data_IF_621051252873
#
_entry.id   IF_621051252873
#
_cell.length_a   1.000
_cell.length_b   1.000
_cell.length_c   1.000
_cell.angle_alpha   90.00
_cell.angle_beta   90.00
_cell.angle_gamma   90.00
#
_symmetry.space_group_name_H-M   'P 1'
#
loop_
_entity.id
_entity.type
_entity.pdbx_description
1 polymer ?
2 non-polymer ?
3 non-polymer ?
4 non-polymer ?
5 water ?
#
# COMPACT_ATOMS: atom_id res chain seq x y z
N UNK A 11 19.45 -14.21 12.90
CA UNK A 11 20.44 -13.32 12.21
C UNK A 11 21.30 -14.06 11.19
N UNK A 12 21.23 -13.62 9.94
CA UNK A 12 22.08 -14.16 8.89
C UNK A 12 23.52 -13.65 9.08
N UNK A 13 24.52 -14.51 8.79
CA UNK A 13 25.90 -14.08 8.95
C UNK A 13 26.22 -12.90 8.04
N UNK A 14 26.93 -11.94 8.59
CA UNK A 14 27.31 -10.73 7.87
C UNK A 14 28.19 -11.10 6.66
N UNK A 15 27.74 -10.74 5.42
CA UNK A 15 28.63 -10.92 4.25
C UNK A 15 29.96 -10.14 4.40
N UNK A 16 31.07 -10.71 3.91
CA UNK A 16 32.38 -10.05 4.05
C UNK A 16 32.48 -8.65 3.51
N UNK A 17 31.68 -8.29 2.50
CA UNK A 17 31.75 -6.94 1.92
C UNK A 17 31.07 -5.85 2.77
N UNK A 18 30.34 -6.25 3.80
CA UNK A 18 29.56 -5.26 4.56
C UNK A 18 30.36 -4.83 5.81
N UNK A 19 30.73 -3.54 5.90
CA UNK A 19 31.51 -3.10 7.07
C UNK A 19 30.67 -3.08 8.36
N UNK A 20 31.32 -3.49 9.45
CA UNK A 20 30.69 -3.61 10.75
C UNK A 20 29.90 -2.36 11.16
N UNK A 21 30.46 -1.19 10.90
CA UNK A 21 29.89 0.08 11.36
C UNK A 21 28.53 0.44 10.70
N UNK A 22 28.10 -0.35 9.73
CA UNK A 22 26.86 -0.08 9.03
C UNK A 22 25.75 -1.03 9.49
N UNK A 23 26.05 -1.88 10.49
CA UNK A 23 25.11 -2.93 10.92
C UNK A 23 24.09 -2.45 11.95
N UNK A 24 22.83 -2.51 11.55
CA UNK A 24 21.70 -2.17 12.41
C UNK A 24 20.65 -3.22 12.15
N UNK A 25 20.48 -4.13 13.10
CA UNK A 25 19.60 -5.27 12.90
C UNK A 25 18.13 -4.90 13.05
N UNK A 26 17.64 -4.04 12.18
CA UNK A 26 16.22 -3.72 12.11
C UNK A 26 15.48 -4.91 11.53
N UNK A 27 14.34 -5.27 12.11
CA UNK A 27 13.50 -6.37 11.61
C UNK A 27 12.19 -5.78 11.07
N UNK A 28 12.05 -5.73 9.75
CA UNK A 28 10.89 -5.05 9.15
C UNK A 28 9.55 -5.75 9.42
N UNK A 29 9.60 -7.00 9.88
CA UNK A 29 8.37 -7.73 10.18
C UNK A 29 8.03 -7.68 11.67
N UNK A 30 8.97 -7.24 12.50
CA UNK A 30 8.74 -7.16 13.96
C UNK A 30 9.62 -6.12 14.63
N UNK A 31 9.48 -4.84 14.25
CA UNK A 31 10.40 -3.85 14.77
C UNK A 31 10.20 -3.70 16.25
N UNK A 32 11.26 -3.41 17.00
CA UNK A 32 11.09 -3.25 18.44
C UNK A 32 10.38 -1.93 18.62
N UNK A 33 9.69 -1.71 19.72
CA UNK A 33 9.03 -0.41 19.84
C UNK A 33 7.79 -0.30 18.88
N UNK A 34 7.39 -1.44 18.30
CA UNK A 34 6.16 -1.51 17.48
C UNK A 34 4.93 -1.05 18.26
N UNK A 35 4.86 -1.42 19.55
CA UNK A 35 3.76 -1.02 20.41
C UNK A 35 3.59 0.50 20.47
N UNK A 36 4.64 1.25 20.12
CA UNK A 36 4.55 2.70 20.03
C UNK A 36 4.04 3.25 18.67
N UNK A 37 3.62 2.36 17.77
CA UNK A 37 3.13 2.77 16.45
C UNK A 37 4.12 2.40 15.37
N UNK A 38 3.65 1.83 14.25
CA UNK A 38 4.60 1.37 13.21
C UNK A 38 5.52 2.46 12.68
N UNK A 39 4.94 3.59 12.24
CA UNK A 39 5.75 4.68 11.66
C UNK A 39 6.88 5.11 12.61
N UNK A 40 6.50 5.31 13.87
CA UNK A 40 7.42 5.52 14.97
C UNK A 40 8.49 4.42 15.06
N UNK A 41 8.06 3.16 14.99
CA UNK A 41 9.03 2.05 15.04
C UNK A 41 10.01 2.08 13.85
N UNK A 42 9.56 2.53 12.68
CA UNK A 42 10.50 2.61 11.57
C UNK A 42 11.38 3.85 11.65
N UNK A 43 10.84 4.90 12.26
CA UNK A 43 11.52 6.18 12.32
C UNK A 43 12.81 6.13 13.17
N UNK A 44 13.01 5.05 13.96
CA UNK A 44 14.29 4.84 14.68
C UNK A 44 15.46 4.76 13.71
N UNK A 45 15.18 4.43 12.44
CA UNK A 45 16.19 4.31 11.38
C UNK A 45 16.68 5.68 10.99
N UNK A 46 15.97 6.71 11.45
CA UNK A 46 16.34 8.08 11.15
C UNK A 46 16.88 8.87 12.34
N UNK A 47 17.21 8.21 13.43
CA UNK A 47 17.92 8.89 14.53
C UNK A 47 19.35 9.26 14.11
N UNK A 48 19.90 10.31 14.72
CA UNK A 48 21.11 10.99 14.22
C UNK A 48 22.37 10.12 14.10
N UNK A 49 22.43 9.04 14.86
CA UNK A 49 23.55 8.12 14.76
C UNK A 49 23.28 6.92 13.84
N UNK A 50 22.23 6.98 13.03
CA UNK A 50 22.03 5.91 12.07
C UNK A 50 22.43 6.44 10.71
N UNK A 51 23.38 5.75 10.05
CA UNK A 51 23.81 6.07 8.69
C UNK A 51 22.62 6.11 7.74
N UNK A 52 22.80 6.82 6.63
CA UNK A 52 21.82 6.92 5.55
C UNK A 52 21.55 5.56 4.92
N UNK A 53 22.52 4.66 5.00
CA UNK A 53 22.37 3.38 4.34
C UNK A 53 22.97 2.33 5.27
N UNK A 54 22.15 1.38 5.73
CA UNK A 54 22.57 0.41 6.73
C UNK A 54 22.36 -1.03 6.29
N UNK A 55 22.99 -1.98 6.96
CA UNK A 55 22.76 -3.41 6.72
C UNK A 55 22.07 -3.99 7.93
N UNK A 56 20.98 -4.70 7.72
CA UNK A 56 20.43 -5.51 8.78
C UNK A 56 20.67 -6.99 8.51
N UNK A 57 20.90 -7.73 9.60
CA UNK A 57 21.07 -9.17 9.47
C UNK A 57 19.76 -9.93 9.57
N UNK A 58 18.66 -9.23 9.88
CA UNK A 58 17.36 -9.88 9.96
C UNK A 58 16.91 -10.29 8.58
N UNK A 59 16.02 -11.27 8.56
CA UNK A 59 15.24 -11.63 7.39
C UNK A 59 16.09 -12.02 6.19
N UNK A 60 17.25 -12.64 6.44
CA UNK A 60 18.20 -13.04 5.39
C UNK A 60 19.37 -12.12 5.19
N UNK A 61 19.29 -10.90 5.73
CA UNK A 61 20.30 -9.87 5.47
C UNK A 61 19.93 -9.05 4.22
N UNK A 62 19.93 -7.72 4.37
CA UNK A 62 19.60 -6.78 3.29
C UNK A 62 19.95 -5.34 3.70
N UNK A 63 20.22 -4.50 2.71
CA UNK A 63 20.44 -3.06 2.96
C UNK A 63 19.08 -2.43 3.24
N UNK A 64 19.07 -1.26 3.90
CA UNK A 64 17.90 -0.38 4.03
C UNK A 64 18.41 1.05 3.81
N UNK A 65 17.87 1.74 2.80
CA UNK A 65 18.09 3.18 2.66
C UNK A 65 17.12 3.87 3.64
N UNK A 66 17.65 4.75 4.48
CA UNK A 66 16.89 5.26 5.64
C UNK A 66 16.40 6.71 5.45
N UNK A 67 16.84 7.36 4.37
CA UNK A 67 16.52 8.78 4.14
C UNK A 67 15.91 8.95 2.78
N UNK A 68 15.07 9.97 2.63
CA UNK A 68 14.34 10.21 1.37
C UNK A 68 15.23 10.38 0.15
N UNK A 69 16.33 11.13 0.28
CA UNK A 69 17.24 11.33 -0.86
C UNK A 69 17.71 10.01 -1.50
N UNK A 70 18.20 9.08 -0.68
CA UNK A 70 18.64 7.77 -1.17
C UNK A 70 17.50 6.89 -1.68
N UNK A 71 16.38 6.90 -0.96
CA UNK A 71 15.22 6.15 -1.38
C UNK A 71 14.75 6.57 -2.77
N UNK A 72 14.54 7.87 -2.98
CA UNK A 72 14.22 8.40 -4.30
C UNK A 72 15.29 8.01 -5.35
N UNK A 73 16.56 8.16 -5.02
CA UNK A 73 17.62 7.93 -6.02
C UNK A 73 17.63 6.49 -6.47
N UNK A 74 17.56 5.56 -5.52
CA UNK A 74 17.50 4.11 -5.85
C UNK A 74 16.28 3.73 -6.68
N UNK A 75 15.12 4.30 -6.34
CA UNK A 75 13.91 4.07 -7.14
C UNK A 75 13.98 4.60 -8.57
N UNK A 76 14.74 5.68 -8.80
CA UNK A 76 14.98 6.21 -10.16
C UNK A 76 15.91 5.33 -10.98
N UNK A 77 16.90 4.74 -10.32
CA UNK A 77 18.00 4.03 -10.99
C UNK A 77 17.68 2.55 -11.09
N UNK A 78 16.75 2.21 -12.00
CA UNK A 78 16.33 0.83 -12.24
C UNK A 78 17.46 -0.03 -12.82
N UNK A 79 18.47 0.60 -13.42
CA UNK A 79 19.57 -0.14 -14.01
C UNK A 79 20.43 -0.83 -12.97
N UNK A 80 20.65 -0.18 -11.82
CA UNK A 80 21.31 -0.85 -10.70
C UNK A 80 20.34 -1.55 -9.73
N UNK A 81 19.16 -0.98 -9.56
CA UNK A 81 18.23 -1.43 -8.55
C UNK A 81 17.02 -2.02 -9.18
N UNK A 82 17.07 -3.32 -9.37
CA UNK A 82 16.06 -4.03 -10.14
C UNK A 82 14.86 -4.50 -9.33
N UNK A 83 13.69 -4.44 -9.95
CA UNK A 83 12.43 -4.95 -9.37
C UNK A 83 12.24 -6.46 -9.57
N UNK A 84 13.22 -7.13 -10.19
CA UNK A 84 13.11 -8.54 -10.47
C UNK A 84 12.82 -9.29 -9.17
N UNK A 85 13.46 -8.89 -8.09
CA UNK A 85 13.23 -9.50 -6.77
C UNK A 85 12.98 -8.39 -5.74
N UNK A 86 11.71 -7.91 -5.63
CA UNK A 86 11.38 -6.67 -4.92
C UNK A 86 11.01 -6.84 -3.44
N UNK A 87 10.91 -8.09 -2.96
CA UNK A 87 10.49 -8.33 -1.60
C UNK A 87 11.58 -8.96 -0.74
N UNK A 88 11.61 -8.54 0.50
CA UNK A 88 12.30 -9.28 1.55
C UNK A 88 11.23 -10.12 2.28
N UNK A 89 11.52 -11.40 2.55
CA UNK A 89 12.79 -12.09 2.28
C UNK A 89 12.94 -12.49 0.80
N UNK A 90 14.17 -12.83 0.43
CA UNK A 90 14.55 -13.19 -0.93
C UNK A 90 13.64 -14.23 -1.57
N UNK A 91 13.30 -15.29 -0.85
CA UNK A 91 12.44 -16.35 -1.44
C UNK A 91 11.06 -15.85 -1.90
N UNK A 92 10.46 -14.91 -1.17
CA UNK A 92 9.21 -14.28 -1.61
C UNK A 92 9.40 -13.39 -2.88
N UNK A 93 10.41 -12.53 -2.87
CA UNK A 93 10.78 -11.72 -4.05
C UNK A 93 11.03 -12.58 -5.29
N UNK A 94 11.72 -13.71 -5.10
CA UNK A 94 11.97 -14.66 -6.17
C UNK A 94 10.72 -15.28 -6.84
N UNK A 95 9.79 -15.82 -6.04
CA UNK A 95 8.50 -16.38 -6.55
C UNK A 95 7.51 -15.33 -7.09
N UNK A 96 7.67 -14.09 -6.66
CA UNK A 96 6.76 -13.01 -7.06
C UNK A 96 6.94 -12.66 -8.53
N UNK A 97 5.86 -12.75 -9.29
CA UNK A 97 5.95 -12.52 -10.73
C UNK A 97 4.87 -11.59 -11.29
N UNK A 98 4.20 -10.82 -10.43
CA UNK A 98 3.16 -9.86 -10.85
C UNK A 98 3.67 -8.86 -11.89
N UNK A 99 2.77 -8.39 -12.75
CA UNK A 99 3.11 -7.41 -13.76
C UNK A 99 2.30 -6.13 -13.45
N UNK A 100 2.97 -4.96 -13.42
CA UNK A 100 4.41 -4.76 -13.78
C UNK A 100 5.45 -4.73 -12.66
N UNK A 101 5.02 -5.01 -11.42
CA UNK A 101 5.90 -4.82 -10.27
C UNK A 101 7.16 -5.68 -10.27
N UNK A 102 7.16 -6.79 -11.01
CA UNK A 102 8.35 -7.65 -11.04
C UNK A 102 9.24 -7.37 -12.26
N UNK A 103 8.86 -6.37 -13.07
CA UNK A 103 9.63 -6.07 -14.30
C UNK A 103 10.34 -4.72 -14.20
N UNK A 104 11.44 -4.61 -14.94
CA UNK A 104 12.17 -3.36 -15.08
C UNK A 104 11.82 -2.71 -16.42
N UNK A 105 11.94 -1.37 -16.50
CA UNK A 105 11.94 -0.76 -17.84
C UNK A 105 13.17 -1.32 -18.55
N UNK A 106 13.15 -1.35 -19.88
CA UNK A 106 12.11 -0.84 -20.79
C UNK A 106 10.88 -1.72 -20.98
N UNK A 107 11.00 -3.03 -20.75
CA UNK A 107 9.87 -3.96 -20.90
C UNK A 107 8.61 -3.54 -20.11
N UNK A 108 8.80 -3.06 -18.87
CA UNK A 108 7.70 -2.69 -17.97
C UNK A 108 6.82 -1.58 -18.54
N UNK A 109 7.44 -0.68 -19.30
CA UNK A 109 6.78 0.54 -19.81
C UNK A 109 5.41 0.34 -20.48
N UNK A 110 5.29 -0.66 -21.34
CA UNK A 110 4.02 -0.83 -22.02
C UNK A 110 2.95 -1.65 -21.28
N UNK A 111 3.38 -2.58 -20.44
CA UNK A 111 2.48 -3.26 -19.51
C UNK A 111 1.89 -2.22 -18.56
N UNK A 112 2.72 -1.28 -18.14
CA UNK A 112 2.28 -0.13 -17.32
C UNK A 112 1.25 0.75 -18.05
N UNK A 113 1.48 1.00 -19.33
CA UNK A 113 0.53 1.71 -20.18
C UNK A 113 -0.82 1.00 -20.25
N UNK A 114 -0.79 -0.33 -20.40
CA UNK A 114 -2.03 -1.11 -20.43
C UNK A 114 -2.76 -1.07 -19.08
N UNK A 115 -2.05 -1.40 -18.00
CA UNK A 115 -2.58 -1.26 -16.65
C UNK A 115 -3.20 0.13 -16.43
N UNK A 116 -2.51 1.18 -16.89
CA UNK A 116 -3.03 2.53 -16.71
C UNK A 116 -4.41 2.81 -17.34
N UNK A 117 -4.73 2.13 -18.45
CA UNK A 117 -6.04 2.25 -19.09
C UNK A 117 -7.15 1.81 -18.12
N UNK A 118 -6.76 1.03 -17.13
CA UNK A 118 -7.74 0.29 -16.35
C UNK A 118 -7.92 0.90 -14.97
N UNK A 119 -6.90 1.59 -14.48
CA UNK A 119 -6.99 2.23 -13.16
C UNK A 119 -6.65 3.72 -13.15
N UNK A 120 -6.19 4.27 -14.26
CA UNK A 120 -5.77 5.66 -14.35
C UNK A 120 -6.88 6.69 -14.24
N UNK A 121 -6.53 7.96 -14.40
CA UNK A 121 -7.42 9.10 -14.11
C UNK A 121 -8.82 9.13 -14.77
N UNK A 122 -8.90 8.96 -16.11
CA UNK A 122 -10.25 9.03 -16.67
C UNK A 122 -11.21 7.98 -16.08
N UNK A 123 -10.69 6.76 -15.84
CA UNK A 123 -11.43 5.69 -15.15
C UNK A 123 -11.94 6.09 -13.75
N UNK A 124 -11.12 6.83 -13.02
CA UNK A 124 -11.44 7.26 -11.66
C UNK A 124 -12.55 8.30 -11.67
N UNK A 125 -12.39 9.29 -12.55
CA UNK A 125 -13.40 10.35 -12.66
C UNK A 125 -14.79 9.83 -12.97
N UNK A 126 -14.85 8.72 -13.70
CA UNK A 126 -16.11 8.05 -14.00
C UNK A 126 -16.65 7.18 -12.86
N UNK A 127 -15.77 6.67 -11.98
CA UNK A 127 -16.20 5.84 -10.86
C UNK A 127 -16.57 6.65 -9.60
N UNK A 128 -16.25 7.95 -9.61
CA UNK A 128 -16.33 8.82 -8.44
C UNK A 128 -17.60 8.58 -7.62
N UNK A 129 -18.74 8.66 -8.31
CA UNK A 129 -20.05 8.44 -7.72
C UNK A 129 -20.38 7.05 -7.22
N UNK A 130 -19.86 6.02 -7.90
CA UNK A 130 -20.07 4.63 -7.48
C UNK A 130 -19.31 4.35 -6.18
N UNK A 131 -18.17 5.02 -6.04
CA UNK A 131 -17.34 4.95 -4.85
C UNK A 131 -18.09 5.61 -3.70
N UNK A 132 -18.66 6.78 -4.00
CA UNK A 132 -19.49 7.52 -3.07
C UNK A 132 -20.71 6.70 -2.57
N UNK A 133 -21.47 6.12 -3.50
CA UNK A 133 -22.64 5.30 -3.13
C UNK A 133 -22.28 4.10 -2.23
N UNK A 134 -21.15 3.47 -2.54
CA UNK A 134 -20.62 2.39 -1.72
C UNK A 134 -20.23 2.83 -0.29
N UNK A 135 -19.41 3.88 -0.20
CA UNK A 135 -19.01 4.44 1.09
C UNK A 135 -20.24 4.77 1.94
N UNK A 136 -21.21 5.44 1.32
CA UNK A 136 -22.47 5.82 2.01
C UNK A 136 -23.26 4.65 2.55
N UNK A 137 -23.44 3.61 1.73
CA UNK A 137 -24.21 2.46 2.20
C UNK A 137 -23.44 1.70 3.28
N UNK A 138 -22.12 1.56 3.16
CA UNK A 138 -21.37 0.99 4.26
C UNK A 138 -21.51 1.81 5.54
N UNK A 139 -21.35 3.12 5.44
CA UNK A 139 -21.44 3.97 6.63
C UNK A 139 -22.85 3.96 7.25
N UNK A 140 -23.87 4.06 6.40
CA UNK A 140 -25.26 4.09 6.90
C UNK A 140 -25.60 2.80 7.65
N UNK A 141 -25.10 1.66 7.18
CA UNK A 141 -25.38 0.40 7.86
C UNK A 141 -24.75 0.34 9.25
N UNK A 142 -23.66 1.09 9.48
CA UNK A 142 -22.97 1.08 10.76
C UNK A 142 -23.49 2.14 11.73
N UNK A 143 -23.86 3.29 11.17
CA UNK A 143 -24.16 4.51 11.91
C UNK A 143 -25.10 4.33 13.14
N UNK A 144 -26.21 3.57 12.98
CA UNK A 144 -27.12 3.42 14.13
C UNK A 144 -26.58 2.52 15.26
N UNK A 145 -25.50 1.78 15.01
CA UNK A 145 -25.03 0.84 16.04
C UNK A 145 -24.18 1.46 17.12
N UNK A 146 -23.64 2.64 16.86
CA UNK A 146 -22.78 3.32 17.83
C UNK A 146 -21.40 2.71 18.05
N UNK A 147 -21.04 1.73 17.23
CA UNK A 147 -19.74 1.05 17.31
C UNK A 147 -19.46 0.25 16.02
N UNK A 148 -18.18 0.04 15.73
CA UNK A 148 -17.75 -0.90 14.69
C UNK A 148 -16.32 -1.27 14.98
N UNK A 149 -15.86 -2.33 14.31
CA UNK A 149 -14.43 -2.48 14.04
C UNK A 149 -14.20 -1.89 12.64
N UNK A 150 -13.61 -0.71 12.59
CA UNK A 150 -13.51 0.03 11.34
C UNK A 150 -12.76 -0.80 10.28
N UNK A 151 -11.66 -1.42 10.71
CA UNK A 151 -10.83 -2.19 9.80
C UNK A 151 -11.70 -3.28 9.15
N UNK A 152 -12.40 -4.04 9.98
CA UNK A 152 -13.25 -5.15 9.52
C UNK A 152 -14.57 -4.76 8.83
N UNK A 153 -15.26 -3.73 9.34
CA UNK A 153 -16.65 -3.43 8.91
C UNK A 153 -16.76 -2.41 7.79
N UNK A 154 -15.75 -1.55 7.64
CA UNK A 154 -15.76 -0.57 6.58
C UNK A 154 -14.56 -0.71 5.67
N UNK A 155 -13.36 -0.76 6.26
CA UNK A 155 -12.15 -0.73 5.47
C UNK A 155 -12.01 -1.94 4.53
N UNK A 156 -12.11 -3.14 5.09
CA UNK A 156 -11.99 -4.39 4.29
C UNK A 156 -13.05 -4.57 3.17
N UNK A 157 -14.37 -4.37 3.45
CA UNK A 157 -15.34 -4.49 2.38
C UNK A 157 -15.19 -3.48 1.24
N UNK A 158 -14.52 -2.37 1.50
CA UNK A 158 -14.59 -1.22 0.62
C UNK A 158 -13.82 -1.38 -0.72
N UNK A 159 -12.50 -1.55 -0.67
CA UNK A 159 -11.76 -1.62 -1.93
C UNK A 159 -12.00 -2.90 -2.72
N UNK A 160 -12.25 -4.02 -2.05
CA UNK A 160 -12.59 -5.23 -2.80
C UNK A 160 -13.84 -5.00 -3.65
N UNK A 161 -14.82 -4.29 -3.10
CA UNK A 161 -16.05 -4.01 -3.84
C UNK A 161 -15.83 -3.06 -5.03
N UNK A 162 -14.92 -2.10 -4.89
CA UNK A 162 -14.59 -1.20 -6.00
C UNK A 162 -13.89 -2.02 -7.09
N UNK A 163 -12.97 -2.90 -6.70
CA UNK A 163 -12.36 -3.83 -7.69
C UNK A 163 -13.37 -4.66 -8.48
N UNK A 164 -14.35 -5.25 -7.80
CA UNK A 164 -15.37 -6.03 -8.49
C UNK A 164 -16.08 -5.21 -9.54
N UNK A 165 -16.40 -3.96 -9.21
CA UNK A 165 -16.97 -2.99 -10.15
C UNK A 165 -16.05 -2.73 -11.35
N UNK A 166 -14.79 -2.39 -11.11
CA UNK A 166 -13.80 -2.26 -12.19
C UNK A 166 -13.74 -3.51 -13.09
N UNK A 167 -13.62 -4.67 -12.46
CA UNK A 167 -13.30 -5.92 -13.16
C UNK A 167 -14.50 -6.72 -13.64
N UNK A 168 -15.72 -6.20 -13.44
CA UNK A 168 -16.97 -6.88 -13.83
C UNK A 168 -17.04 -8.28 -13.28
N UNK A 169 -16.74 -8.42 -11.99
CA UNK A 169 -16.81 -9.71 -11.32
C UNK A 169 -18.06 -9.76 -10.46
N UNK A 170 -18.63 -10.97 -10.24
CA UNK A 170 -19.93 -10.99 -9.57
C UNK A 170 -19.82 -10.86 -8.03
N UNK A 171 -20.76 -10.16 -7.44
CA UNK A 171 -20.81 -9.98 -5.98
C UNK A 171 -20.62 -11.22 -5.11
N UNK A 172 -21.19 -12.35 -5.54
CA UNK A 172 -21.10 -13.61 -4.78
C UNK A 172 -19.67 -14.08 -4.65
N UNK A 173 -18.79 -13.55 -5.49
CA UNK A 173 -17.38 -13.98 -5.50
C UNK A 173 -16.54 -13.35 -4.40
N UNK A 174 -17.08 -12.28 -3.81
CA UNK A 174 -16.32 -11.47 -2.88
C UNK A 174 -15.74 -12.31 -1.75
N UNK A 175 -16.59 -13.15 -1.08
CA UNK A 175 -16.00 -13.85 0.06
C UNK A 175 -14.85 -14.75 -0.39
N UNK A 176 -15.03 -15.44 -1.50
CA UNK A 176 -13.98 -16.36 -1.97
C UNK A 176 -12.72 -15.57 -2.30
N UNK A 177 -12.85 -14.49 -3.07
CA UNK A 177 -11.71 -13.67 -3.47
C UNK A 177 -10.95 -13.04 -2.28
N UNK A 178 -11.73 -12.59 -1.30
CA UNK A 178 -11.22 -12.06 -0.05
C UNK A 178 -10.39 -13.12 0.68
N UNK A 179 -10.90 -14.34 0.76
CA UNK A 179 -10.14 -15.46 1.35
C UNK A 179 -8.82 -15.68 0.59
N UNK A 180 -8.88 -15.65 -0.74
CA UNK A 180 -7.65 -15.89 -1.54
C UNK A 180 -6.62 -14.77 -1.36
N UNK A 181 -7.07 -13.53 -1.40
CA UNK A 181 -6.11 -12.43 -1.22
C UNK A 181 -5.53 -12.32 0.20
N UNK A 182 -6.36 -12.47 1.24
CA UNK A 182 -5.83 -12.55 2.64
C UNK A 182 -4.77 -13.64 2.80
N UNK A 183 -4.98 -14.80 2.17
CA UNK A 183 -4.02 -15.92 2.24
C UNK A 183 -2.65 -15.52 1.73
N UNK A 184 -2.63 -14.66 0.72
CA UNK A 184 -1.38 -14.16 0.17
C UNK A 184 -0.75 -13.03 1.01
N UNK A 185 -1.55 -12.05 1.39
CA UNK A 185 -1.03 -10.79 1.95
C UNK A 185 -0.98 -10.71 3.46
N UNK A 186 -1.77 -11.54 4.14
CA UNK A 186 -1.63 -11.69 5.58
C UNK A 186 -1.19 -13.14 5.86
N UNK A 187 0.07 -13.49 5.52
CA UNK A 187 0.43 -14.91 5.67
C UNK A 187 0.61 -15.31 7.14
N UNK A 188 0.05 -16.46 7.52
CA UNK A 188 0.20 -16.99 8.87
C UNK A 188 1.32 -18.02 8.97
N UNK A 189 2.03 -18.22 7.85
CA UNK A 189 3.13 -19.18 7.80
C UNK A 189 2.71 -20.57 7.35
N UNK A 190 1.41 -20.77 7.16
CA UNK A 190 0.88 -22.08 6.76
C UNK A 190 1.09 -22.40 5.28
N UNK A 191 1.28 -21.39 4.44
CA UNK A 191 1.63 -21.63 3.05
C UNK A 191 2.69 -20.65 2.53
N UNK A 192 3.56 -21.12 1.64
CA UNK A 192 4.57 -20.24 1.03
C UNK A 192 3.84 -19.18 0.21
N UNK A 193 4.50 -18.06 -0.03
CA UNK A 193 3.95 -17.08 -0.96
C UNK A 193 3.55 -17.73 -2.30
N UNK A 194 4.42 -18.61 -2.81
CA UNK A 194 4.19 -19.28 -4.10
C UNK A 194 2.90 -20.12 -4.13
N UNK A 195 2.55 -20.73 -2.99
CA UNK A 195 1.31 -21.52 -2.93
C UNK A 195 0.11 -20.60 -2.91
N UNK A 196 0.24 -19.47 -2.20
CA UNK A 196 -0.85 -18.51 -2.10
C UNK A 196 -1.10 -17.88 -3.48
N UNK A 197 -0.02 -17.58 -4.18
CA UNK A 197 -0.11 -17.01 -5.53
C UNK A 197 -0.80 -17.97 -6.49
N UNK A 198 -0.45 -19.26 -6.42
CA UNK A 198 -1.04 -20.24 -7.34
C UNK A 198 -2.54 -20.39 -7.13
N UNK A 199 -2.95 -20.49 -5.86
CA UNK A 199 -4.36 -20.52 -5.49
C UNK A 199 -5.12 -19.32 -6.10
N UNK A 200 -4.55 -18.12 -5.95
CA UNK A 200 -5.13 -16.92 -6.55
C UNK A 200 -5.18 -17.03 -8.07
N UNK A 201 -4.05 -17.43 -8.69
CA UNK A 201 -4.02 -17.66 -10.12
C UNK A 201 -5.08 -18.65 -10.60
N UNK A 202 -5.29 -19.74 -9.85
CA UNK A 202 -6.37 -20.72 -10.16
C UNK A 202 -7.76 -20.10 -10.26
N UNK A 203 -8.02 -19.05 -9.50
CA UNK A 203 -9.27 -18.28 -9.66
C UNK A 203 -9.27 -17.47 -10.96
N UNK A 204 -8.20 -16.69 -11.18
CA UNK A 204 -8.09 -15.81 -12.34
C UNK A 204 -8.01 -16.53 -13.71
N UNK A 205 -7.24 -17.63 -13.76
CA UNK A 205 -6.96 -18.34 -15.04
C UNK A 205 -8.21 -18.52 -15.91
N UNK A 206 -9.26 -19.23 -15.40
CA UNK A 206 -10.49 -19.43 -16.19
C UNK A 206 -11.21 -18.14 -16.63
N UNK A 207 -11.20 -17.11 -15.79
CA UNK A 207 -11.89 -15.84 -16.10
C UNK A 207 -11.24 -15.10 -17.30
N UNK A 208 -9.92 -15.17 -17.36
CA UNK A 208 -9.12 -14.65 -18.47
C UNK A 208 -9.41 -15.43 -19.78
N UNK A 209 -9.39 -16.77 -19.69
CA UNK A 209 -9.74 -17.64 -20.82
C UNK A 209 -11.09 -17.18 -21.42
N UNK A 210 -12.12 -17.19 -20.57
CA UNK A 210 -13.47 -16.75 -20.91
C UNK A 210 -13.52 -15.40 -21.62
N UNK A 211 -12.71 -14.46 -21.15
CA UNK A 211 -12.80 -13.06 -21.60
C UNK A 211 -11.86 -12.72 -22.75
N UNK A 212 -10.93 -13.64 -23.01
CA UNK A 212 -10.20 -13.66 -24.27
C UNK A 212 -11.09 -14.25 -25.39
N UNK A 213 -11.87 -15.27 -25.08
CA UNK A 213 -12.83 -15.79 -26.06
C UNK A 213 -14.04 -14.85 -26.28
N UNK A 214 -14.58 -14.33 -25.17
CA UNK A 214 -15.74 -13.43 -25.22
C UNK A 214 -15.45 -12.15 -24.41
N UNK A 215 -14.70 -11.20 -25.02
CA UNK A 215 -14.37 -9.99 -24.25
C UNK A 215 -15.55 -9.05 -24.05
N UNK A 216 -15.71 -8.54 -22.82
CA UNK A 216 -16.60 -7.39 -22.52
C UNK A 216 -15.80 -6.10 -22.37
N UNK A 217 -16.26 -5.17 -21.53
CA UNK A 217 -15.56 -3.89 -21.35
C UNK A 217 -14.98 -3.67 -19.92
N UNK A 218 -15.02 -4.70 -19.09
CA UNK A 218 -14.39 -4.69 -17.77
C UNK A 218 -12.87 -4.61 -17.87
N UNK A 219 -12.21 -4.33 -16.76
CA UNK A 219 -10.76 -4.22 -16.72
C UNK A 219 -10.05 -5.51 -17.13
N UNK A 220 -10.66 -6.66 -16.87
CA UNK A 220 -9.99 -7.93 -17.15
C UNK A 220 -10.02 -8.20 -18.65
N UNK A 221 -11.12 -7.84 -19.29
CA UNK A 221 -11.23 -7.92 -20.73
C UNK A 221 -10.27 -6.98 -21.45
N UNK A 222 -10.21 -5.73 -21.00
CA UNK A 222 -9.24 -4.77 -21.55
C UNK A 222 -7.79 -5.28 -21.41
N UNK A 223 -7.45 -5.77 -20.23
CA UNK A 223 -6.11 -6.26 -19.96
C UNK A 223 -5.83 -7.52 -20.78
N UNK A 224 -6.69 -8.52 -20.69
CA UNK A 224 -6.41 -9.82 -21.29
C UNK A 224 -6.37 -9.79 -22.82
N UNK A 225 -6.92 -8.72 -23.38
CA UNK A 225 -6.97 -8.53 -24.82
C UNK A 225 -6.16 -7.35 -25.34
N UNK A 226 -5.32 -6.78 -24.48
CA UNK A 226 -4.51 -5.65 -24.92
C UNK A 226 -3.32 -6.08 -25.75
N UNK A 227 -2.62 -5.07 -26.27
CA UNK A 227 -1.39 -5.25 -27.04
C UNK A 227 -0.19 -4.70 -26.28
N UNK A 228 0.91 -5.44 -26.28
CA UNK A 228 2.10 -4.99 -25.56
C UNK A 228 3.35 -5.18 -26.39
N UNK A 229 4.18 -4.15 -26.40
CA UNK A 229 5.48 -4.21 -27.07
C UNK A 229 5.33 -4.87 -28.45
N UNK A 230 4.32 -4.45 -29.20
CA UNK A 230 4.11 -4.94 -30.57
C UNK A 230 3.09 -6.04 -30.85
N UNK A 231 2.80 -6.88 -29.86
CA UNK A 231 1.97 -8.07 -30.09
C UNK A 231 0.90 -8.28 -29.00
N UNK A 232 -0.02 -9.27 -29.18
CA UNK A 232 -1.05 -9.51 -28.18
C UNK A 232 -0.49 -10.05 -26.86
N UNK A 233 -1.07 -9.59 -25.74
CA UNK A 233 -0.68 -10.04 -24.40
C UNK A 233 -0.95 -11.56 -24.26
N UNK A 234 -0.07 -12.30 -23.60
CA UNK A 234 -0.33 -13.73 -23.39
C UNK A 234 -1.27 -13.92 -22.19
N UNK A 235 -2.01 -15.04 -22.19
CA UNK A 235 -2.89 -15.40 -21.06
C UNK A 235 -2.10 -15.41 -19.75
N UNK A 236 -0.83 -15.80 -19.84
CA UNK A 236 0.06 -15.77 -18.71
C UNK A 236 0.35 -14.34 -18.24
N UNK A 237 0.60 -13.43 -19.18
CA UNK A 237 0.91 -12.05 -18.81
C UNK A 237 -0.32 -11.33 -18.24
N UNK A 238 -1.49 -11.59 -18.86
CA UNK A 238 -2.75 -11.03 -18.41
C UNK A 238 -3.06 -11.50 -16.99
N UNK A 239 -2.87 -12.79 -16.73
CA UNK A 239 -3.07 -13.38 -15.41
C UNK A 239 -2.15 -12.67 -14.40
N UNK A 240 -0.89 -12.51 -14.77
CA UNK A 240 0.10 -11.84 -13.92
C UNK A 240 -0.23 -10.36 -13.64
N UNK A 241 -0.87 -9.67 -14.60
CA UNK A 241 -1.30 -8.28 -14.40
C UNK A 241 -2.54 -8.21 -13.51
N UNK A 242 -3.51 -9.07 -13.81
CA UNK A 242 -4.80 -9.03 -13.12
C UNK A 242 -4.60 -9.30 -11.64
N UNK A 243 -3.62 -10.14 -11.32
CA UNK A 243 -3.34 -10.45 -9.93
C UNK A 243 -2.90 -9.23 -9.15
N UNK A 244 -2.03 -8.42 -9.76
CA UNK A 244 -1.60 -7.15 -9.16
C UNK A 244 -2.73 -6.13 -9.10
N UNK A 245 -3.52 -6.03 -10.17
CA UNK A 245 -4.65 -5.11 -10.16
C UNK A 245 -5.59 -5.39 -9.01
N UNK A 246 -5.80 -6.66 -8.73
CA UNK A 246 -6.61 -7.09 -7.61
C UNK A 246 -5.96 -6.72 -6.27
N UNK A 247 -4.76 -7.24 -5.98
CA UNK A 247 -4.19 -7.07 -4.65
C UNK A 247 -3.63 -5.66 -4.35
N UNK A 248 -3.28 -4.90 -5.38
CA UNK A 248 -2.50 -3.64 -5.20
C UNK A 248 -3.29 -2.57 -4.49
N UNK A 249 -4.61 -2.67 -4.64
CA UNK A 249 -5.55 -1.74 -4.07
C UNK A 249 -6.26 -2.19 -2.82
N UNK A 250 -5.85 -3.33 -2.23
CA UNK A 250 -6.59 -3.87 -1.08
C UNK A 250 -5.96 -3.50 0.25
N UNK A 251 -4.89 -4.18 0.62
CA UNK A 251 -4.25 -3.98 1.92
C UNK A 251 -3.67 -2.57 2.10
N UNK A 252 -3.14 -1.97 1.03
CA UNK A 252 -2.75 -0.54 1.14
C UNK A 252 -3.94 0.33 1.56
N UNK A 253 -5.06 0.21 0.87
CA UNK A 253 -6.18 1.09 1.15
C UNK A 253 -6.77 0.78 2.53
N UNK A 254 -6.93 -0.50 2.83
CA UNK A 254 -7.49 -0.97 4.13
C UNK A 254 -6.70 -0.42 5.30
N UNK A 255 -5.39 -0.62 5.23
CA UNK A 255 -4.50 -0.26 6.29
C UNK A 255 -4.34 1.27 6.37
N UNK A 256 -4.36 1.92 5.21
CA UNK A 256 -4.17 3.36 5.21
C UNK A 256 -5.37 4.06 5.84
N UNK A 257 -6.57 3.65 5.41
CA UNK A 257 -7.81 4.16 6.00
C UNK A 257 -7.84 3.89 7.49
N UNK A 258 -7.38 2.70 7.90
CA UNK A 258 -7.33 2.40 9.31
C UNK A 258 -6.40 3.35 10.09
N UNK A 259 -5.17 3.59 9.60
CA UNK A 259 -4.27 4.55 10.25
C UNK A 259 -4.92 5.95 10.38
N UNK A 260 -5.59 6.35 9.31
CA UNK A 260 -6.21 7.65 9.22
C UNK A 260 -7.33 7.83 10.25
N UNK A 261 -8.21 6.84 10.31
CA UNK A 261 -9.33 6.86 11.24
C UNK A 261 -8.90 6.75 12.70
N UNK A 262 -7.86 5.96 12.96
CA UNK A 262 -7.23 5.88 14.27
C UNK A 262 -6.75 7.26 14.74
N UNK A 263 -6.04 7.97 13.86
CA UNK A 263 -5.59 9.32 14.14
C UNK A 263 -6.76 10.27 14.36
N UNK A 264 -7.76 10.24 13.47
CA UNK A 264 -8.93 11.12 13.65
C UNK A 264 -9.70 10.79 14.92
N UNK A 265 -9.79 9.51 15.26
CA UNK A 265 -10.47 9.10 16.51
C UNK A 265 -9.74 9.65 17.72
N UNK A 266 -8.43 9.81 17.59
CA UNK A 266 -7.57 10.20 18.71
C UNK A 266 -7.32 11.67 18.76
N UNK A 267 -7.66 12.38 17.70
CA UNK A 267 -7.42 13.81 17.66
C UNK A 267 -8.67 14.63 17.32
N UNK A 268 -9.54 14.87 18.32
CA UNK A 268 -10.78 15.63 18.13
C UNK A 268 -10.54 16.98 17.43
N UNK A 269 -9.43 17.62 17.72
CA UNK A 269 -9.07 18.90 17.12
C UNK A 269 -8.91 18.82 15.59
N UNK A 270 -8.30 17.75 15.11
CA UNK A 270 -8.16 17.53 13.68
C UNK A 270 -9.49 17.15 13.07
N UNK A 271 -10.25 16.29 13.75
CA UNK A 271 -11.62 15.99 13.36
C UNK A 271 -12.41 17.27 13.15
N UNK A 272 -12.40 18.13 14.16
CA UNK A 272 -13.18 19.38 14.14
C UNK A 272 -12.75 20.26 12.98
N UNK A 273 -11.44 20.35 12.77
CA UNK A 273 -10.91 21.11 11.68
C UNK A 273 -11.57 20.67 10.38
N UNK A 274 -11.55 19.37 10.09
CA UNK A 274 -12.16 18.86 8.87
C UNK A 274 -13.70 18.97 8.83
N UNK A 275 -14.34 18.87 10.00
CA UNK A 275 -15.77 19.11 10.10
C UNK A 275 -16.10 20.56 9.68
N UNK A 276 -15.40 21.52 10.27
CA UNK A 276 -15.67 22.94 10.03
C UNK A 276 -15.18 23.41 8.66
N UNK A 277 -14.19 22.71 8.13
CA UNK A 277 -13.50 23.14 6.92
C UNK A 277 -13.38 21.94 5.95
N UNK A 278 -14.51 21.46 5.39
CA UNK A 278 -14.45 20.24 4.54
C UNK A 278 -13.64 20.41 3.26
N UNK A 279 -13.52 21.66 2.79
CA UNK A 279 -12.66 21.96 1.63
C UNK A 279 -11.19 21.60 1.86
N UNK A 280 -10.78 21.45 3.12
CA UNK A 280 -9.42 21.05 3.42
C UNK A 280 -9.18 19.53 3.41
N UNK A 281 -10.23 18.76 3.17
CA UNK A 281 -10.13 17.32 3.18
C UNK A 281 -9.11 16.83 2.14
N UNK A 282 -9.15 17.34 0.87
CA UNK A 282 -8.08 16.85 -0.05
C UNK A 282 -6.65 17.09 0.41
N UNK A 283 -6.37 18.26 1.01
CA UNK A 283 -5.03 18.54 1.57
C UNK A 283 -4.76 17.71 2.82
N UNK A 284 -5.80 17.45 3.59
CA UNK A 284 -5.65 16.64 4.79
C UNK A 284 -5.33 15.18 4.38
N UNK A 285 -5.95 14.72 3.31
CA UNK A 285 -5.66 13.41 2.72
C UNK A 285 -4.16 13.29 2.37
N UNK A 286 -3.60 14.33 1.72
CA UNK A 286 -2.15 14.34 1.39
C UNK A 286 -1.23 14.30 2.59
N UNK A 287 -1.55 15.08 3.61
CA UNK A 287 -0.78 15.08 4.87
C UNK A 287 -0.86 13.75 5.61
N UNK A 288 -2.03 13.11 5.59
CA UNK A 288 -2.19 11.80 6.19
C UNK A 288 -1.39 10.74 5.40
N UNK A 289 -1.40 10.85 4.08
CA UNK A 289 -0.60 9.97 3.20
C UNK A 289 0.89 9.98 3.55
N UNK A 290 1.38 11.15 3.94
CA UNK A 290 2.75 11.32 4.36
C UNK A 290 2.97 10.75 5.76
N UNK A 291 2.18 11.21 6.73
CA UNK A 291 2.37 10.80 8.14
C UNK A 291 2.15 9.28 8.39
N UNK A 292 1.18 8.71 7.68
CA UNK A 292 0.77 7.30 7.90
C UNK A 292 1.09 6.46 6.67
N UNK A 293 2.19 6.83 6.06
CA UNK A 293 2.75 6.09 4.95
C UNK A 293 3.05 4.69 5.48
N UNK A 294 3.03 3.70 4.61
CA UNK A 294 2.94 2.33 5.10
C UNK A 294 3.56 1.23 4.23
N UNK A 295 4.01 1.55 3.02
CA UNK A 295 4.60 0.53 2.12
C UNK A 295 6.13 0.46 2.26
N UNK A 296 6.70 -0.75 2.17
CA UNK A 296 8.13 -0.90 2.22
C UNK A 296 8.52 -2.06 1.33
N UNK A 297 8.75 -1.79 0.04
CA UNK A 297 9.33 -2.85 -0.75
C UNK A 297 10.75 -2.42 -1.12
N UNK A 298 11.29 -3.01 -2.17
CA UNK A 298 12.69 -2.73 -2.49
C UNK A 298 13.16 -3.31 -3.80
N UNK A 299 14.48 -3.54 -3.89
CA UNK A 299 15.13 -3.87 -5.15
C UNK A 299 16.28 -4.85 -4.91
N UNK A 300 16.75 -5.45 -6.00
CA UNK A 300 17.97 -6.27 -6.00
C UNK A 300 19.04 -5.64 -6.91
N UNK A 301 20.28 -5.69 -6.45
CA UNK A 301 21.42 -5.10 -7.18
C UNK A 301 21.73 -5.90 -8.43
N UNK A 302 21.76 -5.23 -9.57
CA UNK A 302 22.00 -5.95 -10.83
C UNK A 302 23.49 -6.21 -11.01
N UNK A 303 24.34 -5.52 -10.26
CA UNK A 303 25.79 -5.56 -10.42
C UNK A 303 26.42 -4.90 -9.21
N UNK A 304 27.73 -5.05 -9.03
CA UNK A 304 28.46 -4.37 -7.96
C UNK A 304 28.36 -2.87 -8.19
N UNK A 305 28.21 -2.10 -7.13
CA UNK A 305 27.90 -0.69 -7.29
C UNK A 305 28.21 0.09 -6.03
N UNK A 306 28.98 1.15 -6.17
CA UNK A 306 29.22 2.04 -5.04
C UNK A 306 28.13 3.10 -5.04
N UNK A 307 27.39 3.16 -3.93
CA UNK A 307 26.22 4.02 -3.81
C UNK A 307 26.43 4.83 -2.54
N UNK A 308 26.50 6.16 -2.70
CA UNK A 308 26.79 7.06 -1.57
C UNK A 308 27.84 6.50 -0.61
N UNK A 309 29.01 6.15 -1.17
CA UNK A 309 30.15 5.70 -0.37
C UNK A 309 30.14 4.27 0.12
N UNK A 310 29.09 3.52 -0.22
CA UNK A 310 28.91 2.15 0.29
C UNK A 310 29.02 1.15 -0.88
N UNK A 311 29.84 0.12 -0.69
CA UNK A 311 29.98 -0.94 -1.69
C UNK A 311 28.83 -1.93 -1.61
N UNK A 312 28.02 -1.95 -2.66
CA UNK A 312 26.93 -2.91 -2.79
C UNK A 312 27.34 -3.98 -3.82
N UNK A 313 26.91 -5.22 -3.57
CA UNK A 313 27.36 -6.37 -4.30
C UNK A 313 26.21 -6.92 -5.15
N UNK A 314 26.50 -7.28 -6.40
CA UNK A 314 25.48 -7.89 -7.26
C UNK A 314 24.67 -8.92 -6.50
N UNK A 315 23.35 -8.85 -6.60
CA UNK A 315 22.49 -9.80 -5.92
C UNK A 315 22.08 -9.40 -4.49
N UNK A 316 22.80 -8.46 -3.87
CA UNK A 316 22.36 -7.89 -2.56
C UNK A 316 20.96 -7.31 -2.74
N UNK A 317 20.10 -7.51 -1.73
CA UNK A 317 18.78 -6.88 -1.70
C UNK A 317 18.87 -5.59 -0.92
N UNK A 318 18.04 -4.62 -1.30
CA UNK A 318 17.95 -3.34 -0.59
C UNK A 318 16.50 -3.00 -0.37
N UNK A 319 16.13 -2.78 0.88
CA UNK A 319 14.80 -2.32 1.20
C UNK A 319 14.86 -0.81 1.02
N UNK A 320 13.89 -0.27 0.29
CA UNK A 320 13.82 1.15 0.03
C UNK A 320 12.47 1.61 0.55
N UNK A 321 12.35 1.87 1.88
CA UNK A 321 11.00 2.03 2.42
C UNK A 321 10.26 3.29 1.95
N UNK A 322 9.22 3.10 1.17
CA UNK A 322 8.40 4.22 0.68
C UNK A 322 7.92 5.08 1.86
N UNK A 323 7.59 4.40 2.95
CA UNK A 323 7.20 5.00 4.21
C UNK A 323 8.17 6.10 4.70
N UNK A 324 9.48 5.88 4.56
CA UNK A 324 10.44 6.72 5.28
C UNK A 324 10.74 8.10 4.71
N UNK A 325 10.56 8.30 3.41
CA UNK A 325 10.92 9.56 2.75
C UNK A 325 10.20 10.75 3.39
N UNK A 326 8.90 10.62 3.59
CA UNK A 326 8.07 11.69 4.13
C UNK A 326 8.18 11.85 5.63
N UNK A 327 8.65 10.80 6.31
CA UNK A 327 8.96 10.88 7.72
C UNK A 327 10.35 11.50 8.00
N UNK A 328 11.15 11.62 6.95
CA UNK A 328 12.51 12.14 7.06
C UNK A 328 12.47 13.63 7.39
N UNK A 329 13.06 14.03 8.54
CA UNK A 329 13.21 15.48 8.94
C UNK A 329 13.77 16.35 7.82
N UNK A 330 14.65 15.76 7.01
CA UNK A 330 15.24 16.49 5.88
C UNK A 330 14.21 16.77 4.76
N UNK A 331 13.10 16.05 4.75
CA UNK A 331 12.04 16.29 3.75
C UNK A 331 10.89 17.16 4.25
N UNK A 332 10.50 16.94 5.50
CA UNK A 332 9.41 17.70 6.13
C UNK A 332 9.75 17.97 7.58
N UNK A 333 9.78 19.26 7.93
CA UNK A 333 10.05 19.67 9.33
C UNK A 333 8.98 19.15 10.29
N UNK A 334 9.42 18.77 11.49
CA UNK A 334 8.57 18.15 12.52
C UNK A 334 7.73 17.03 11.90
N UNK A 335 8.40 15.95 11.42
CA UNK A 335 7.69 15.01 10.54
C UNK A 335 6.55 14.22 11.22
N UNK A 336 6.68 13.95 12.52
CA UNK A 336 5.64 13.22 13.24
C UNK A 336 4.37 14.04 13.52
N UNK A 337 4.47 15.36 13.35
CA UNK A 337 3.39 16.31 13.59
C UNK A 337 2.47 16.33 12.38
N UNK A 338 1.16 16.26 12.62
CA UNK A 338 0.17 16.37 11.55
C UNK A 338 -0.34 17.81 11.39
N UNK A 339 -0.10 18.41 10.22
CA UNK A 339 -0.66 19.72 9.92
C UNK A 339 -1.27 19.72 8.55
N UNK A 340 -2.60 19.83 8.53
CA UNK A 340 -3.34 19.82 7.28
C UNK A 340 -3.05 21.02 6.39
N UNK A 341 -2.37 22.04 6.92
CA UNK A 341 -2.06 23.21 6.09
C UNK A 341 -0.58 23.32 5.66
N UNK A 342 0.19 22.26 5.96
CA UNK A 342 1.58 22.10 5.53
C UNK A 342 1.72 22.49 4.04
N UNK A 343 2.65 23.40 3.75
CA UNK A 343 2.74 24.02 2.41
C UNK A 343 3.37 23.14 1.33
N UNK A 344 4.32 22.30 1.72
CA UNK A 344 5.03 21.42 0.79
C UNK A 344 5.08 20.05 1.45
N UNK A 345 4.06 19.25 1.18
CA UNK A 345 3.96 17.94 1.77
C UNK A 345 4.78 17.02 0.88
N UNK A 346 6.00 16.67 1.24
CA UNK A 346 6.72 15.72 0.38
C UNK A 346 6.71 14.32 0.96
N UNK A 347 6.55 13.35 0.07
CA UNK A 347 6.53 11.96 0.45
C UNK A 347 6.70 11.07 -0.79
N UNK A 348 6.92 9.78 -0.57
CA UNK A 348 6.94 8.81 -1.66
C UNK A 348 5.98 7.68 -1.29
N UNK A 349 4.83 8.04 -0.74
CA UNK A 349 3.91 7.07 -0.17
C UNK A 349 3.40 6.13 -1.26
N UNK A 350 3.24 6.68 -2.45
CA UNK A 350 2.89 5.90 -3.63
C UNK A 350 4.10 5.45 -4.43
N UNK A 351 5.29 5.52 -3.86
CA UNK A 351 6.49 5.10 -4.59
C UNK A 351 7.08 6.26 -5.38
N UNK A 352 7.96 5.93 -6.34
CA UNK A 352 8.78 6.90 -7.05
C UNK A 352 9.46 6.19 -8.22
N UNK A 353 9.74 6.95 -9.27
CA UNK A 353 10.39 6.43 -10.44
C UNK A 353 9.41 5.68 -11.30
N UNK A 354 9.91 4.69 -12.05
CA UNK A 354 9.13 4.10 -13.13
C UNK A 354 7.90 3.34 -12.63
N UNK A 355 7.92 2.83 -11.40
CA UNK A 355 6.77 2.07 -10.84
C UNK A 355 5.76 2.85 -9.99
N UNK A 356 5.89 4.19 -9.99
CA UNK A 356 4.94 5.09 -9.28
C UNK A 356 3.52 4.59 -9.39
N UNK A 357 2.89 4.40 -8.24
CA UNK A 357 1.58 3.71 -8.13
C UNK A 357 0.65 4.19 -9.21
N UNK A 358 0.17 3.27 -10.05
CA UNK A 358 -0.84 3.58 -11.03
C UNK A 358 -2.22 3.82 -10.40
N UNK A 359 -2.44 3.25 -9.23
CA UNK A 359 -3.74 3.42 -8.53
C UNK A 359 -3.85 4.65 -7.66
N UNK A 360 -2.83 5.51 -7.64
CA UNK A 360 -2.79 6.64 -6.70
C UNK A 360 -4.00 7.57 -6.77
N UNK A 361 -4.54 7.74 -7.97
CA UNK A 361 -5.69 8.62 -8.19
C UNK A 361 -6.97 7.96 -7.65
N UNK A 362 -7.16 6.67 -7.94
CA UNK A 362 -8.24 5.93 -7.33
C UNK A 362 -8.11 5.89 -5.78
N UNK A 363 -6.92 5.64 -5.28
CA UNK A 363 -6.71 5.64 -3.81
C UNK A 363 -7.11 6.97 -3.18
N UNK A 364 -6.70 8.08 -3.77
CA UNK A 364 -7.08 9.37 -3.22
C UNK A 364 -8.59 9.60 -3.24
N UNK A 365 -9.31 9.18 -4.27
CA UNK A 365 -10.77 9.30 -4.24
C UNK A 365 -11.36 8.40 -3.15
N UNK A 366 -10.83 7.17 -3.00
CA UNK A 366 -11.30 6.27 -1.91
C UNK A 366 -11.14 6.90 -0.53
N UNK A 367 -9.97 7.50 -0.32
CA UNK A 367 -9.68 8.15 0.93
C UNK A 367 -10.56 9.38 1.14
N UNK A 368 -10.56 10.29 0.17
CA UNK A 368 -11.28 11.57 0.29
C UNK A 368 -12.77 11.32 0.46
N UNK A 369 -13.32 10.45 -0.38
CA UNK A 369 -14.73 10.08 -0.26
C UNK A 369 -15.06 9.49 1.12
N UNK A 370 -14.18 8.62 1.62
CA UNK A 370 -14.36 8.01 2.92
C UNK A 370 -14.39 9.08 4.02
N UNK A 371 -13.41 9.97 4.02
CA UNK A 371 -13.32 10.97 5.06
C UNK A 371 -14.49 11.93 5.01
N UNK A 372 -14.84 12.38 3.81
CA UNK A 372 -16.01 13.27 3.58
C UNK A 372 -17.35 12.68 4.04
N UNK A 373 -17.66 11.49 3.55
CA UNK A 373 -18.88 10.81 3.95
C UNK A 373 -18.95 10.43 5.41
N UNK A 374 -17.84 9.96 5.99
CA UNK A 374 -17.82 9.58 7.39
C UNK A 374 -17.97 10.78 8.34
N UNK A 375 -17.15 11.81 8.15
CA UNK A 375 -17.24 12.98 9.03
C UNK A 375 -18.61 13.68 8.96
N UNK A 376 -19.27 13.54 7.82
CA UNK A 376 -20.62 14.08 7.54
C UNK A 376 -21.72 13.33 8.29
N UNK A 377 -21.54 12.02 8.45
CA UNK A 377 -22.56 11.17 9.07
C UNK A 377 -22.24 10.85 10.54
N UNK A 378 -20.94 10.76 10.85
CA UNK A 378 -20.48 10.36 12.17
C UNK A 378 -19.33 11.29 12.59
N UNK A 379 -19.65 12.58 12.81
CA UNK A 379 -18.61 13.60 13.13
C UNK A 379 -17.82 13.32 14.41
N UNK A 380 -18.49 12.71 15.37
CA UNK A 380 -17.92 12.51 16.69
C UNK A 380 -17.77 11.02 16.97
N UNK A 381 -16.52 10.57 17.08
CA UNK A 381 -16.23 9.17 17.35
C UNK A 381 -14.93 9.03 18.14
N UNK A 382 -14.79 7.89 18.80
CA UNK A 382 -13.64 7.63 19.62
C UNK A 382 -13.18 6.20 19.49
N UNK A 383 -11.91 5.96 19.84
CA UNK A 383 -11.42 4.62 20.15
C UNK A 383 -12.26 4.09 21.32
N UNK A 384 -12.77 2.86 21.19
CA UNK A 384 -13.55 2.23 22.24
C UNK A 384 -12.80 2.32 23.56
N UNK A 385 -13.52 2.72 24.64
CA UNK A 385 -12.94 2.78 25.97
C UNK A 385 -12.19 1.50 26.33
N UNK A 386 -10.93 1.64 26.70
CA UNK A 386 -10.12 0.50 27.15
C UNK A 386 -9.39 -0.23 26.05
N UNK A 387 -9.68 0.10 24.79
CA UNK A 387 -8.99 -0.54 23.67
C UNK A 387 -7.61 0.07 23.49
N UNK A 388 -6.65 -0.78 23.18
CA UNK A 388 -5.31 -0.35 22.81
C UNK A 388 -5.13 -0.78 21.36
N UNK A 389 -4.80 0.16 20.47
CA UNK A 389 -4.67 -0.17 19.05
C UNK A 389 -3.32 -0.86 18.74
N UNK A 390 -3.43 -2.03 18.12
CA UNK A 390 -2.28 -2.84 17.73
C UNK A 390 -1.92 -2.59 16.29
N UNK A 391 -0.65 -2.25 16.03
CA UNK A 391 -0.13 -2.11 14.67
C UNK A 391 0.60 -3.41 14.21
N UNK A 392 0.68 -3.62 12.90
CA UNK A 392 1.48 -4.73 12.32
C UNK A 392 2.45 -4.12 11.31
N UNK A 393 3.59 -4.78 11.12
CA UNK A 393 4.65 -4.24 10.29
C UNK A 393 4.97 -5.24 9.18
N UNK A 394 5.30 -4.73 8.00
CA UNK A 394 5.67 -5.61 6.90
C UNK A 394 5.95 -4.84 5.63
N UNK A 395 5.64 -5.48 4.51
CA UNK A 395 5.79 -4.85 3.20
C UNK A 395 4.70 -3.79 3.09
N UNK A 396 3.51 -4.16 3.55
CA UNK A 396 2.45 -3.19 3.82
C UNK A 396 2.12 -3.18 5.32
N UNK A 397 2.56 -2.17 6.05
CA UNK A 397 2.28 -2.05 7.49
C UNK A 397 0.80 -1.70 7.73
N UNK A 398 0.29 -1.94 8.94
CA UNK A 398 -1.17 -1.81 9.14
C UNK A 398 -1.70 -1.82 10.56
N UNK A 399 -3.02 -1.89 10.70
CA UNK A 399 -3.71 -1.84 12.00
C UNK A 399 -4.42 -3.17 12.15
N UNK A 400 -4.15 -3.88 13.24
CA UNK A 400 -4.77 -5.20 13.48
C UNK A 400 -6.28 -5.13 13.63
N UNK A 401 -6.75 -4.15 14.40
CA UNK A 401 -8.18 -3.93 14.61
C UNK A 401 -8.37 -2.47 15.01
N UNK A 402 -9.52 -1.92 14.65
CA UNK A 402 -9.83 -0.54 15.03
C UNK A 402 -11.25 -0.39 15.63
N UNK A 403 -11.40 -0.80 16.93
CA UNK A 403 -12.74 -0.62 17.50
C UNK A 403 -13.06 0.86 17.79
N UNK A 404 -14.15 1.31 17.19
CA UNK A 404 -14.61 2.69 17.30
C UNK A 404 -15.99 2.70 17.99
N UNK A 405 -16.28 3.79 18.70
CA UNK A 405 -17.59 3.98 19.33
C UNK A 405 -18.05 5.43 19.06
N UNK A 406 -19.37 5.63 19.00
CA UNK A 406 -19.98 6.96 18.91
C UNK A 406 -21.36 6.90 19.49
N UNK A 407 -21.89 8.05 19.86
CA UNK A 407 -23.28 8.19 20.25
C UNK A 407 -24.09 8.45 18.99
N UNK A 408 -25.00 7.51 18.65
CA UNK A 408 -25.82 7.59 17.44
C UNK A 408 -26.72 8.83 17.37
N UNK A 409 -26.97 9.47 18.50
CA UNK A 409 -27.76 10.72 18.54
C UNK A 409 -26.96 11.92 18.00
N UNK A 410 -25.63 11.84 18.05
CA UNK A 410 -24.76 12.85 17.46
C UNK A 410 -24.52 12.61 15.96
N UNK A 411 -25.21 11.62 15.38
CA UNK A 411 -25.05 11.25 13.98
C UNK A 411 -26.27 11.68 13.17
N UNK A 412 -26.18 11.61 11.84
CA UNK A 412 -27.37 11.79 11.01
C UNK A 412 -27.35 10.92 9.76
N UNK A 413 -28.46 10.25 9.47
CA UNK A 413 -28.66 9.62 8.17
C UNK A 413 -28.76 10.73 7.11
N UNK A 414 -28.09 10.54 5.97
CA UNK A 414 -27.92 11.59 4.96
C UNK A 414 -28.46 11.15 3.61
X LIG B 1 2.47 0.48 -7.42
X LIG B 1 1.48 2.14 -2.99
X LIG B 1 -3.27 1.94 -4.02
X LIG B 1 -2.31 -0.41 -8.13
X LIG B 1 2.65 0.93 -6.13
X LIG B 1 3.90 1.19 -5.46
X LIG B 1 3.61 1.65 -4.24
X LIG B 1 2.18 1.71 -4.10
X LIG B 1 4.63 2.06 -3.15
X LIG B 1 5.36 1.03 -5.98
X LIG B 1 5.87 -0.37 -5.73
X LIG B 1 7.26 -0.50 -6.28
X LIG B 1 7.78 -1.64 -6.19
X LIG B 1 7.86 0.49 -6.79
X LIG B 1 0.10 2.29 -2.91
X LIG B 1 -0.63 2.87 -1.78
X LIG B 1 -1.93 2.83 -2.07
X LIG B 1 -2.08 2.19 -3.37
X LIG B 1 0.05 3.46 -0.54
X LIG B 1 -3.12 3.29 -1.21
X LIG B 1 -2.99 4.09 -0.12
X LIG B 1 -3.45 1.30 -5.24
X LIG B 1 -4.72 0.99 -5.87
X LIG B 1 -4.46 0.31 -7.00
X LIG B 1 -3.03 0.18 -7.10
X LIG B 1 -6.12 1.39 -5.34
X LIG B 1 -5.52 -0.18 -8.00
X LIG B 1 -5.48 -1.46 -8.39
X LIG B 1 -0.95 -0.36 -8.32
X LIG B 1 -0.29 -0.85 -9.49
X LIG B 1 1.19 -0.58 -9.28
X LIG B 1 1.29 0.07 -8.00
X LIG B 1 -0.96 -1.55 -10.70
X LIG B 1 2.32 -0.99 -10.27
X LIG B 1 2.88 0.14 -11.13
X LIG B 1 4.02 -0.40 -11.95
X LIG B 1 4.26 0.16 -13.06
X LIG B 1 4.70 -1.36 -11.51
X LIG B 1 1.61 1.26 -5.27
X LIG B 1 -0.81 1.89 -3.84
X LIG B 1 -2.44 0.81 -6.02
X LIG B 1 0.00 0.20 -7.47
X LIG B 1 -0.42 1.09 -5.69
X LIG C 1 2.11 -2.38 -4.65
X LIG C 1 3.42 -3.19 -4.57
X LIG C 1 4.09 -2.98 -3.20
X LIG C 1 3.07 -4.68 -4.76
X LIG C 1 1.14 -2.85 -3.55
X LIG C 1 1.83 -2.66 -2.19
X LIG C 1 0.83 -4.35 -3.71
X LIG C 1 3.15 -3.46 -2.09
X LIG C 1 2.15 -5.17 -3.64
X LIG C 1 2.87 -4.97 -2.30
X LIG C 1 11.19 -14.69 7.51
X LIG C 1 10.20 -13.73 7.76
X LIG C 1 9.01 -13.75 7.03
X LIG C 1 11.00 -15.69 6.55
X LIG C 1 9.79 -15.72 5.81
X LIG C 1 8.79 -14.74 6.06
X LIG C 1 7.58 -14.75 5.33
X LIG C 1 7.40 -15.77 4.37
X LIG C 1 8.37 -16.73 4.12
X LIG C 1 9.58 -16.70 4.84
X LIG C 1 12.03 -16.64 6.37
X LIG C 1 13.09 -16.43 5.38
X LIG C 1 12.07 -17.84 7.18
X LIG C 1 1.94 -6.68 -3.92
X LIG C 1 1.61 -7.67 -3.11
X LIG C 1 1.32 -8.03 -1.77
X LIG C 1 1.74 -9.49 -1.86
X LIG C 1 3.10 -9.71 -1.20
X LIG C 1 2.97 -10.17 0.25
X LIG C 1 4.13 -11.10 0.56
X LIG C 1 4.58 -11.06 2.02
X LIG C 1 5.93 -11.77 2.08
X LIG C 1 6.46 -11.95 3.50
X LIG C 1 5.91 -13.14 4.09
X LIG C 1 6.66 -12.59 6.43
X LIG C 1 6.36 -13.69 5.54
X LIG C 1 5.30 -14.45 6.12
X LIG C 1 2.10 -7.12 -5.04
X LIG D 1 10.76 -12.57 -9.06
#
# INVERSE_FOLDING_TARGET
TTETIQSNANLAPLPPHVPEHLVFDFDMYNPSNLSAGVQEAWAVLQESNVPDLVWTRCNGGHWIATRGQLIREAYEDYRHFSSECPFIPREAGEAYDFIPTSMDPPEQRQFRALANQVVGMPVVDKLENRIQELACSLIESLRPQGQCNFTEDYAEPFPIRIFMLLAGLPEEDIPHLKYLTDQMTRPDGSMTFAEAKEALYDYLIPIIEQRRQKPGTDAISIVANGQVNGRPITSDEAKRMCGLLLVGGLDTVVNFLSFSMEFLAKSPEHRQELIERPERIPAACEELLRRFSLVADGRILTSDYEFHGVQLKKGDQILLPQMLSGLDERENAAPMHVDFSRQKVSHTTFGHGSHLCLGQHLARREIIVTLKEWLTRIPDFSIAPGAQIQHKSGIVSGVQALPLVWDPATTKAV
HEM CHA CHB CHC CHD C1A C2A C3A C4A CMA CAA CBA CGA O1A O2A C1B C2B C3B C4B CMB CAB CBB C1C C2C C3C C4C CMC CAC CBC C1D C2D C3D C4D CMD CAD CBD CGD O1D O2D NA NB NC ND FE
DSO C1 C2 C3 C4 C5 C6 C7 C8 C9 C10 C11 C12 C13 C14 C15 C16 C17 C18 C19 C20 N21 C22 C23 C24 N25 C26 C27 C28 C29 C30 C31 C32 C33 N34 O35 S36 O37 O38
K K
#
